data_IF_544385341968
#
_entry.id   IF_544385341968
#
_cell.length_a   1.000
_cell.length_b   1.000
_cell.length_c   1.000
_cell.angle_alpha   90.00
_cell.angle_beta   90.00
_cell.angle_gamma   90.00
#
_symmetry.space_group_name_H-M   'P 1'
#
loop_
_entity.id
_entity.type
_entity.pdbx_description
1 polymer ?
#
# COMPACT_ATOMS: atom_id res chain seq x y z
N UNK A 1 -7.35 -18.24 -41.83
CA UNK A 1 -6.10 -17.64 -41.22
C UNK A 1 -6.93 -16.82 -40.81
N UNK A 2 -7.54 -15.57 -41.25
CA UNK A 2 -8.37 -14.31 -40.24
C UNK A 2 -8.52 -14.27 -39.35
N UNK A 3 -9.67 -15.63 -39.04
CA UNK A 3 -10.29 -16.15 -37.68
C UNK A 3 -9.13 -16.22 -36.56
N UNK A 4 -7.67 -17.03 -36.99
CA UNK A 4 -6.89 -17.13 -36.52
C UNK A 4 -6.13 -15.92 -35.83
N UNK A 5 -6.11 -14.67 -36.36
CA UNK A 5 -5.61 -14.01 -36.26
C UNK A 5 -5.90 -13.06 -35.60
N UNK A 6 -7.57 -12.79 -35.49
CA UNK A 6 -8.52 -12.01 -33.93
C UNK A 6 -8.55 -12.82 -33.09
N UNK A 7 -8.33 -14.06 -33.02
CA UNK A 7 -8.54 -15.24 -31.63
C UNK A 7 -7.14 -14.85 -31.11
N UNK A 8 -6.53 -14.67 -32.08
CA UNK A 8 -4.64 -14.60 -31.10
C UNK A 8 -4.46 -13.10 -31.14
N UNK A 9 -4.54 -12.03 -31.81
CA UNK A 9 -5.01 -10.65 -31.42
C UNK A 9 -6.00 -10.81 -29.70
N UNK A 10 -7.09 -11.55 -29.92
CA UNK A 10 -8.08 -10.95 -28.48
C UNK A 10 -6.75 -11.72 -27.65
N UNK A 11 -6.53 -13.13 -27.75
CA UNK A 11 -5.88 -13.73 -26.72
C UNK A 11 -4.75 -12.87 -26.01
N UNK A 12 -3.97 -12.41 -26.91
CA UNK A 12 -2.59 -11.62 -26.84
C UNK A 12 -3.11 -10.28 -25.91
N UNK A 13 -4.66 -9.63 -26.07
CA UNK A 13 -5.26 -8.76 -25.61
C UNK A 13 -5.74 -8.82 -24.32
N UNK A 14 -5.99 -10.66 -24.06
CA UNK A 14 -6.70 -11.22 -22.77
C UNK A 14 -5.03 -11.61 -21.92
N UNK A 15 -4.04 -11.71 -22.55
CA UNK A 15 -2.33 -12.33 -22.09
C UNK A 15 -2.14 -10.71 -21.79
N UNK A 16 -2.27 -9.99 -22.02
CA UNK A 16 -1.87 -8.59 -21.23
C UNK A 16 -2.23 -8.73 -19.70
N UNK A 17 -0.73 -8.61 -19.24
CA UNK A 17 -0.70 -8.68 -18.11
C UNK A 17 -1.47 -7.36 -17.54
N UNK A 18 -2.61 -7.88 -16.65
CA UNK A 18 -3.47 -6.60 -15.73
C UNK A 18 -2.52 -5.42 -15.28
N UNK A 19 -1.97 -4.92 -15.90
CA UNK A 19 -1.19 -4.26 -14.27
C UNK A 19 -2.03 -3.39 -13.90
N UNK A 20 -2.15 -3.58 -13.07
CA UNK A 20 -2.56 -2.66 -11.32
C UNK A 20 -2.01 -1.65 -11.13
N UNK A 21 -1.90 -0.66 -11.19
CA UNK A 21 -1.59 0.44 -9.93
C UNK A 21 -2.19 0.48 -8.72
N UNK A 22 -1.16 0.19 -7.63
CA UNK A 22 -1.70 0.06 -6.32
C UNK A 22 -0.78 1.27 -5.39
N UNK A 23 -1.58 1.75 -4.66
CA UNK A 23 -1.17 2.78 -3.84
C UNK A 23 -0.58 2.75 -2.67
N UNK A 24 0.42 3.43 -1.86
CA UNK A 24 1.29 3.17 -1.25
C UNK A 24 1.21 4.23 -0.18
N UNK A 25 1.37 4.46 1.51
CA UNK A 25 1.71 5.14 2.19
C UNK A 25 2.71 4.42 2.91
N UNK A 26 4.38 5.01 2.96
CA UNK A 26 5.60 4.34 3.47
C UNK A 26 5.50 5.49 4.57
N UNK A 27 5.28 5.26 5.85
CA UNK A 27 5.50 5.89 7.21
C UNK A 27 6.32 5.72 8.20
N UNK A 28 7.16 6.51 8.68
CA UNK A 28 7.99 6.55 10.02
C UNK A 28 8.47 7.71 10.13
N UNK A 29 7.89 7.51 11.84
CA UNK A 29 8.15 8.55 12.95
C UNK A 29 6.85 9.68 12.23
N UNK A 30 6.74 10.93 12.14
CA UNK A 30 5.54 11.64 11.50
C UNK A 30 5.83 11.88 10.18
N UNK A 31 7.11 11.59 9.20
CA UNK A 31 6.82 11.16 8.23
C UNK A 31 5.94 10.39 7.15
N UNK A 32 5.00 10.88 6.32
CA UNK A 32 4.21 10.01 5.24
C UNK A 32 4.47 10.26 3.67
N UNK A 33 5.11 9.49 3.39
CA UNK A 33 4.81 9.44 1.51
C UNK A 33 4.38 8.55 1.45
N UNK A 34 3.45 8.97 0.09
CA UNK A 34 2.38 8.77 -0.46
C UNK A 34 2.93 7.98 -2.01
N UNK A 35 2.40 6.98 -2.35
CA UNK A 35 3.50 6.64 -3.63
C UNK A 35 2.44 5.41 -4.78
N UNK A 36 2.61 5.44 -5.76
CA UNK A 36 2.16 4.68 -6.32
C UNK A 36 3.08 3.54 -7.03
N UNK A 37 2.70 2.25 -7.34
CA UNK A 37 3.57 1.01 -7.98
C UNK A 37 2.79 0.48 -9.09
N UNK A 38 3.35 0.08 -9.72
CA UNK A 38 2.70 -1.52 -10.34
C UNK A 38 2.34 -2.66 -9.02
N UNK A 39 1.60 -3.29 -9.91
CA UNK A 39 1.43 -4.95 -8.93
C UNK A 39 2.66 -5.51 -9.27
N UNK A 40 3.01 -5.88 -10.68
CA UNK A 40 4.22 -6.80 -10.82
C UNK A 40 5.48 -5.93 -10.14
N UNK A 41 5.83 -5.09 -9.83
CA UNK A 41 7.06 -4.16 -9.74
C UNK A 41 7.68 -4.66 -8.30
N UNK A 42 9.01 -4.87 -8.31
CA UNK A 42 9.23 -5.49 -7.00
C UNK A 42 9.31 -4.58 -6.07
N UNK A 43 9.68 -4.97 -4.85
CA UNK A 43 9.59 -3.92 -3.38
C UNK A 43 10.80 -3.31 -3.11
N UNK A 44 11.99 -3.39 -4.10
CA UNK A 44 13.43 -2.43 -4.41
C UNK A 44 12.45 -0.92 -5.18
N UNK A 45 11.75 -1.21 -5.84
CA UNK A 45 11.15 0.24 -6.58
C UNK A 45 10.42 1.04 -5.44
N UNK A 46 9.91 0.44 -4.68
CA UNK A 46 9.39 1.58 -3.45
C UNK A 46 10.68 1.84 -2.27
N UNK A 47 11.44 1.26 -1.82
CA UNK A 47 12.71 1.73 -1.21
C UNK A 47 13.63 2.81 -2.43
N UNK A 48 13.66 2.85 -3.24
CA UNK A 48 14.06 3.80 -4.57
C UNK A 48 13.58 5.05 -4.19
N UNK A 49 11.65 4.90 -3.89
CA UNK A 49 10.83 6.06 -3.92
C UNK A 49 11.40 6.97 -2.82
N UNK A 50 12.24 6.40 -2.01
CA UNK A 50 12.25 7.13 -0.46
C UNK A 50 13.73 7.17 -0.55
N UNK A 51 13.74 8.58 -1.12
CA UNK A 51 14.73 9.55 -1.56
C UNK A 51 15.54 9.82 0.51
N UNK A 52 17.24 9.77 -0.52
CA UNK A 52 17.81 10.39 0.74
C UNK A 52 18.00 9.03 1.93
N UNK A 53 17.66 8.08 1.60
CA UNK A 53 17.85 6.71 2.52
C UNK A 53 18.83 5.98 1.84
N UNK A 54 19.91 5.31 1.60
CA UNK A 54 20.55 4.51 1.15
C UNK A 54 19.61 2.91 1.43
N UNK A 55 18.97 2.24 0.27
CA UNK A 55 18.24 1.00 0.04
C UNK A 55 18.91 -0.02 0.62
N UNK A 56 20.43 0.00 1.13
CA UNK A 56 20.58 -1.13 1.78
C UNK A 56 20.29 -1.40 3.39
N UNK A 57 20.17 0.12 3.46
CA UNK A 57 20.15 0.38 5.26
C UNK A 57 18.30 0.10 5.75
N UNK A 58 17.37 0.62 4.73
CA UNK A 58 16.02 0.63 4.28
C UNK A 58 15.39 -0.94 4.53
N UNK A 59 14.46 -1.13 5.40
CA UNK A 59 13.76 -2.26 6.06
C UNK A 59 12.11 -1.69 5.26
N UNK A 60 11.64 -2.42 4.70
CA UNK A 60 10.14 -1.94 4.13
C UNK A 60 9.41 -3.16 5.68
N UNK A 61 8.24 -2.74 5.91
CA UNK A 61 7.17 -3.88 6.51
C UNK A 61 5.84 -2.93 6.31
N UNK A 62 5.43 -4.09 6.20
CA UNK A 62 3.95 -4.56 6.10
C UNK A 62 3.19 -4.51 7.42
N UNK A 63 2.38 -3.66 7.58
CA UNK A 63 1.89 -3.96 8.35
C UNK A 63 0.15 -4.89 8.63
N UNK A 64 0.01 -6.24 8.86
CA UNK A 64 -0.95 -7.27 8.79
C UNK A 64 -2.39 -6.79 9.25
N UNK A 65 -2.27 -5.88 10.50
CA UNK A 65 -3.37 -5.29 10.94
C UNK A 65 -3.20 -3.91 11.19
N UNK A 66 -4.25 -2.75 12.67
CA UNK A 66 -3.83 -1.85 12.68
C UNK A 66 -3.08 -1.73 13.77
N UNK A 67 -2.47 -3.34 14.56
CA UNK A 67 -1.68 -3.68 15.39
C UNK A 67 -0.12 -3.08 14.70
N UNK A 68 0.72 -2.46 15.25
CA UNK A 68 1.95 -2.50 14.87
C UNK A 68 2.95 -3.25 15.61
N UNK A 69 2.46 -4.32 16.74
CA UNK A 69 3.07 -5.53 17.11
C UNK A 69 3.20 -6.24 15.65
N UNK A 70 2.36 -6.45 15.11
CA UNK A 70 2.48 -7.52 14.07
C UNK A 70 2.20 -6.72 12.20
N UNK A 71 3.92 -6.99 12.58
CA UNK A 71 4.68 -6.67 10.90
C UNK A 71 5.12 -7.57 10.31
N UNK A 72 4.91 -7.87 8.46
CA UNK A 72 5.94 -8.48 8.27
C UNK A 72 7.38 -8.22 6.90
N UNK A 73 8.20 -8.60 7.57
CA UNK A 73 9.43 -7.44 6.63
C UNK A 73 9.25 -8.41 4.97
N UNK A 74 9.38 -6.87 3.87
CA UNK A 74 9.37 -7.08 2.71
C UNK A 74 10.08 -8.00 2.05
N UNK A 75 10.35 -8.84 1.39
CA UNK A 75 11.46 -8.95 0.28
C UNK A 75 11.99 -7.92 -0.79
N UNK A 76 12.76 -7.47 -0.98
CA UNK A 76 12.97 -6.90 -2.54
C UNK A 76 12.81 -7.84 -3.66
N UNK A 77 13.23 -8.60 -3.73
CA UNK A 77 12.93 -9.83 -4.49
C UNK A 77 11.86 -9.80 -5.27
N UNK A 78 11.13 -10.41 -4.10
CA UNK A 78 8.97 -10.45 -4.48
C UNK A 78 8.50 -9.12 -5.13
N UNK A 79 7.46 -9.40 -5.73
CA UNK A 79 6.86 -8.50 -6.07
C UNK A 79 5.58 -8.32 -5.47
N UNK A 80 5.01 -6.63 -5.34
CA UNK A 80 4.22 -6.09 -4.54
C UNK A 80 3.25 -7.70 -4.37
N UNK A 81 2.99 -7.84 -5.33
CA UNK A 81 1.56 -8.99 -5.38
C UNK A 81 1.93 -9.79 -4.69
N UNK A 82 2.98 -10.78 -4.94
CA UNK A 82 3.50 -11.69 -4.32
C UNK A 82 3.63 -11.68 -2.26
N UNK A 83 3.82 -10.26 -2.02
CA UNK A 83 4.28 -9.50 -0.93
C UNK A 83 2.32 -9.36 -0.36
N UNK A 84 1.54 -9.22 -0.96
CA UNK A 84 0.46 -9.75 -0.52
C UNK A 84 -0.44 -8.44 -0.72
N UNK A 85 -0.12 -7.67 -1.55
CA UNK A 85 -0.83 -6.33 -2.52
C UNK A 85 -1.47 -6.47 -3.30
N UNK A 86 -2.95 -5.93 -3.52
CA UNK A 86 -3.90 -5.96 -3.84
C UNK A 86 -4.50 -5.17 -4.49
N UNK A 87 -5.33 -4.54 -5.69
CA UNK A 87 -6.13 -3.54 -5.95
C UNK A 87 -6.91 -3.10 -4.73
N UNK A 88 -7.64 -4.57 -4.20
CA UNK A 88 -8.33 -4.30 -2.85
C UNK A 88 -7.84 -3.81 -1.73
N UNK A 89 -6.89 -4.30 -1.01
CA UNK A 89 -6.07 -3.28 -0.25
C UNK A 89 -5.23 -2.25 -0.23
N UNK A 90 -4.82 -1.59 -1.13
CA UNK A 90 -3.69 -0.76 -2.05
C UNK A 90 -4.80 0.27 -2.74
N UNK A 91 -5.62 1.26 -2.44
CA UNK A 91 -6.75 1.79 -3.12
C UNK A 91 -6.25 3.28 -3.39
N UNK A 92 -6.49 4.50 -4.37
CA UNK A 92 -6.51 5.19 -4.23
C UNK A 92 -6.43 6.17 -3.27
N UNK A 93 -8.16 5.70 -2.74
CA UNK A 93 -8.62 6.47 -1.54
C UNK A 93 -8.61 5.67 -0.25
N UNK A 94 -7.32 4.70 0.00
CA UNK A 94 -7.31 4.00 1.07
C UNK A 94 -5.80 3.25 0.74
N UNK A 95 -5.10 4.14 0.45
CA UNK A 95 -3.64 3.24 0.07
C UNK A 95 -3.25 1.96 0.97
N UNK A 96 -2.27 1.58 0.89
CA UNK A 96 -1.73 0.46 2.06
C UNK A 96 -0.15 0.95 2.79
N UNK A 97 -0.58 0.56 3.48
CA UNK A 97 0.46 1.53 4.66
C UNK A 97 1.82 0.76 4.94
N UNK A 98 2.66 0.90 4.88
CA UNK A 98 4.09 0.20 5.10
C UNK A 98 4.86 0.82 5.55
N UNK A 99 5.39 0.72 6.82
CA UNK A 99 6.15 1.05 8.01
C UNK A 99 7.58 0.76 7.19
N UNK A 100 8.85 2.17 7.62
CA UNK A 100 10.05 2.09 7.17
C UNK A 100 10.82 1.68 8.19
N UNK A 101 11.30 0.69 8.37
CA UNK A 101 12.70 0.77 9.50
C UNK A 101 13.89 1.02 8.88
N UNK A 102 14.71 0.99 9.87
CA UNK A 102 16.30 1.16 9.70
C UNK A 102 16.93 -0.06 9.94
N UNK A 103 18.29 -0.82 9.70
CA UNK A 103 18.55 -1.93 9.67
C UNK A 103 19.35 -1.54 11.46
N UNK A 104 18.93 -2.19 12.32
CA UNK A 104 19.06 -2.31 13.18
C UNK A 104 17.83 -1.54 14.20
N UNK A 105 17.20 -1.16 14.38
CA UNK A 105 15.54 -0.87 14.57
C UNK A 105 15.03 -2.44 14.86
N UNK A 106 14.06 -2.73 16.41
CA UNK A 106 13.66 -3.85 16.52
C UNK A 106 12.08 -3.64 16.11
N UNK A 107 11.64 -2.79 16.07
CA UNK A 107 10.33 -2.56 15.84
C UNK A 107 9.69 -0.99 15.11
N UNK A 108 8.84 -1.03 14.37
CA UNK A 108 8.42 0.45 13.22
C UNK A 108 8.50 1.08 14.21
N UNK A 109 9.00 2.19 14.13
CA UNK A 109 8.43 3.76 14.88
C UNK A 109 7.20 4.82 14.20
N UNK A 110 6.26 4.81 14.12
CA UNK A 110 5.25 5.09 13.52
C UNK A 110 4.42 6.24 15.05
N UNK A 111 4.25 7.42 14.61
CA UNK A 111 3.36 8.53 15.25
C UNK A 111 2.20 8.17 15.40
N UNK A 112 0.97 8.02 15.94
CA UNK A 112 -0.61 7.90 16.40
C UNK A 112 -0.93 9.32 15.54
N UNK A 113 -1.90 9.62 14.77
CA UNK A 113 -2.08 10.87 13.91
C UNK A 113 -3.49 11.22 14.75
N UNK A 114 -3.52 12.53 15.23
CA UNK A 114 -4.58 13.50 15.66
C UNK A 114 -5.90 12.78 15.99
N UNK A 115 -6.41 12.99 16.50
CA UNK A 115 -7.78 12.13 17.02
C UNK A 115 -8.62 14.03 16.62
N UNK A 116 -9.99 13.03 15.47
CA UNK A 116 -10.51 14.23 15.63
C UNK A 116 -10.93 14.92 16.16
N UNK A 117 -11.53 16.42 16.26
CA UNK A 117 -12.59 16.91 17.16
C UNK A 117 -14.18 16.32 16.95
N UNK A 118 -14.90 16.52 17.97
CA UNK A 118 -15.67 15.97 18.38
C UNK A 118 -16.54 16.42 17.19
N UNK A 119 -17.62 15.83 17.03
CA UNK A 119 -19.13 15.75 15.76
C UNK A 119 -19.63 17.04 16.51
N UNK A 120 -19.70 18.20 15.57
CA UNK A 120 -20.92 19.13 16.15
C UNK A 120 -22.70 18.92 16.09
N UNK A 121 -23.09 19.18 16.95
CA UNK A 121 -24.50 19.41 17.52
C UNK A 121 -25.42 18.69 15.91
N UNK A 122 -25.17 20.20 15.03
CA UNK A 122 -26.17 20.03 14.14
C UNK A 122 -25.75 18.67 12.55
N UNK A 123 -24.65 18.27 13.20
CA UNK A 123 -24.27 17.26 12.04
C UNK A 123 -24.39 15.82 13.13
N UNK A 124 -25.06 15.60 13.97
CA UNK A 124 -24.94 14.54 14.66
C UNK A 124 -26.35 13.99 14.09
N UNK A 125 -26.68 12.84 13.44
CA UNK A 125 -28.07 12.41 13.18
C UNK A 125 -28.55 12.27 14.73
N UNK A 126 -29.50 13.24 15.03
CA UNK A 126 -30.63 12.65 15.91
C UNK A 126 -31.35 12.21 15.66
N UNK A 127 -31.15 10.56 16.51
CA UNK A 127 -32.26 9.74 16.88
C UNK A 127 -33.23 10.22 17.09
N UNK A 128 -33.97 10.19 16.20
CA UNK A 128 -35.65 10.67 16.42
C UNK A 128 -35.99 9.23 17.21
N UNK A 129 -36.21 8.94 18.55
CA UNK A 129 -36.64 7.68 18.98
C UNK A 129 -38.00 8.95 19.38
N UNK A 130 -38.97 8.34 18.27
CA UNK A 130 -40.22 8.70 18.70
C UNK A 130 -40.96 7.94 20.08
N UNK A 131 -41.16 8.61 20.82
CA UNK A 131 -42.07 8.15 21.97
C UNK A 131 -43.84 7.93 21.09
#
# INVERSE_FOLDING_TARGET
LWIYSIVIEALLCSLRFEVHELFFEIVREKQHVFCDAKDSAPVLELKKIVEGIPVNDQILVRLIDDNVNNFQPLDNKKTLAESGFNVNNAKAQSPAVVALMFKGESAPIIDELSTPPPIPDAMRNETHSQE
#
